data_IF_542710133327
#
_entry.id   IF_542710133327
#
_cell.length_a   1.000
_cell.length_b   1.000
_cell.length_c   1.000
_cell.angle_alpha   90.00
_cell.angle_beta   90.00
_cell.angle_gamma   90.00
#
_symmetry.space_group_name_H-M   'P 1'
#
loop_
_entity.id
_entity.type
_entity.pdbx_description
1 polymer ?
#
# COMPACT_ATOMS: atom_id res chain seq x y z
N UNK A 1 12.82 19.64 8.99
CA UNK A 1 13.55 19.69 7.13
C UNK A 1 12.38 20.83 7.02
N UNK A 2 12.85 21.82 6.03
CA UNK A 2 11.88 22.66 5.44
C UNK A 2 12.21 23.07 4.34
N UNK A 3 12.64 22.33 3.43
CA UNK A 3 14.18 22.61 2.17
C UNK A 3 13.27 23.51 1.22
N UNK A 4 11.91 22.84 0.97
CA UNK A 4 11.38 22.93 -0.22
C UNK A 4 10.42 24.74 0.27
N UNK A 5 10.43 25.27 1.60
CA UNK A 5 9.94 26.39 2.14
C UNK A 5 11.10 27.34 1.94
N UNK A 6 12.46 27.10 2.17
CA UNK A 6 13.49 27.97 2.16
C UNK A 6 13.63 27.99 0.75
N UNK A 7 13.03 27.48 -0.02
CA UNK A 7 13.12 28.12 -1.39
C UNK A 7 12.18 28.86 -2.20
N UNK A 8 11.03 29.18 -0.98
CA UNK A 8 9.82 29.24 -1.87
C UNK A 8 8.66 28.98 -2.14
N UNK A 9 8.63 27.17 -2.11
CA UNK A 9 7.67 26.45 -2.31
C UNK A 9 6.67 26.46 -1.37
N UNK A 10 5.46 26.36 -1.45
CA UNK A 10 4.35 25.57 -0.90
C UNK A 10 3.89 24.18 -0.81
N UNK A 11 4.77 23.67 0.23
CA UNK A 11 4.63 22.41 0.27
C UNK A 11 3.66 21.87 1.01
N UNK A 12 1.83 21.63 0.27
CA UNK A 12 0.99 21.10 1.14
C UNK A 12 0.49 19.67 0.43
N UNK A 13 1.42 18.96 -0.01
CA UNK A 13 1.08 18.00 -0.48
C UNK A 13 1.82 16.60 -0.22
N UNK A 14 1.22 15.38 0.56
CA UNK A 14 2.41 14.11 1.11
C UNK A 14 1.51 12.85 0.47
N UNK A 15 2.19 12.62 -0.41
CA UNK A 15 2.26 11.35 -1.09
C UNK A 15 2.47 9.89 -0.48
N UNK A 16 2.37 9.05 -0.10
CA UNK A 16 2.89 8.25 0.86
C UNK A 16 2.79 6.69 -0.12
N UNK A 17 2.17 6.13 -1.34
CA UNK A 17 2.17 5.53 -2.40
C UNK A 17 1.45 4.77 -2.04
N UNK A 18 2.13 3.28 -2.31
CA UNK A 18 0.93 2.38 -2.14
C UNK A 18 2.00 0.78 -1.38
N UNK A 19 1.27 -0.36 -1.93
CA UNK A 19 2.31 -1.55 -1.61
C UNK A 19 1.65 -2.38 -0.67
N UNK A 20 0.40 -1.82 0.26
CA UNK A 20 -0.10 -2.39 0.82
C UNK A 20 -1.00 -3.46 0.52
N UNK A 21 -1.12 -4.70 1.67
CA UNK A 21 -1.43 -5.80 1.34
C UNK A 21 -2.90 -5.96 1.26
N UNK A 22 -3.45 -6.74 0.03
CA UNK A 22 -4.86 -6.84 -0.19
C UNK A 22 -5.50 -8.35 -0.20
N UNK A 23 -4.38 -9.55 0.16
CA UNK A 23 -5.01 -10.68 -0.13
C UNK A 23 -5.74 -11.06 1.39
N UNK A 24 -6.95 -11.99 0.91
CA UNK A 24 -7.63 -12.81 2.34
C UNK A 24 -6.33 -13.11 3.73
N UNK A 25 -6.93 -12.67 4.52
CA UNK A 25 -5.53 -13.29 5.57
C UNK A 25 -4.59 -12.05 6.37
N UNK A 26 -4.38 -10.92 5.18
CA UNK A 26 -3.59 -10.17 5.82
C UNK A 26 -4.04 -8.74 6.33
N UNK A 27 -5.41 -8.82 7.10
CA UNK A 27 -5.67 -7.50 7.58
C UNK A 27 -5.08 -6.95 8.48
N UNK A 28 -4.71 -8.21 9.44
CA UNK A 28 -3.54 -8.01 10.72
C UNK A 28 -2.25 -6.88 10.46
N UNK A 29 -1.63 -7.30 9.43
CA UNK A 29 -0.20 -6.94 8.48
C UNK A 29 -1.44 -5.69 8.40
N UNK A 30 -2.39 -5.41 7.18
CA UNK A 30 -2.70 -4.09 6.69
C UNK A 30 -2.51 -2.71 8.10
N UNK A 31 -3.33 -3.29 9.48
CA UNK A 31 -3.32 -2.75 10.26
C UNK A 31 -2.60 -2.27 11.18
N UNK A 32 -1.17 -3.20 10.95
CA UNK A 32 -0.47 -2.78 11.79
C UNK A 32 0.67 -1.60 10.84
N UNK A 33 0.78 -1.75 9.66
CA UNK A 33 1.27 -0.54 8.87
C UNK A 33 0.41 0.75 8.84
N UNK A 34 -1.01 0.72 8.80
CA UNK A 34 -1.42 1.44 9.39
C UNK A 34 -1.64 2.61 10.51
N UNK A 35 -1.15 1.71 11.20
CA UNK A 35 -0.89 1.94 12.73
C UNK A 35 0.44 2.94 12.83
N UNK A 36 1.69 2.11 12.34
CA UNK A 36 2.89 3.02 12.08
C UNK A 36 2.97 4.09 11.15
N UNK A 37 2.26 4.18 10.17
CA UNK A 37 2.10 5.04 9.01
C UNK A 37 1.48 6.67 9.66
N UNK A 38 -0.14 6.35 10.82
CA UNK A 38 -0.33 7.26 11.64
C UNK A 38 0.14 7.54 12.64
N UNK A 39 1.15 6.66 13.13
CA UNK A 39 2.03 7.52 14.00
C UNK A 39 2.99 8.38 13.68
N UNK A 40 3.94 7.94 12.51
CA UNK A 40 4.69 9.20 11.65
C UNK A 40 3.85 10.03 11.19
N UNK A 41 3.19 10.19 10.74
CA UNK A 41 2.33 11.01 10.15
C UNK A 41 1.77 12.05 11.54
N UNK A 42 1.43 11.64 12.68
CA UNK A 42 1.43 12.52 13.73
C UNK A 42 2.69 12.85 13.88
N UNK A 43 3.73 12.52 13.99
CA UNK A 43 5.02 13.08 14.25
C UNK A 43 5.66 13.99 13.54
N UNK A 44 5.70 13.53 12.15
CA UNK A 44 6.45 14.61 10.84
C UNK A 44 5.49 15.89 10.39
N UNK A 45 3.97 15.18 10.31
CA UNK A 45 3.13 16.01 9.60
C UNK A 45 1.98 16.34 10.44
N UNK A 46 1.66 16.57 11.82
CA UNK A 46 1.05 16.85 12.43
C UNK A 46 -0.19 17.39 11.80
N UNK A 47 -1.46 17.06 12.37
CA UNK A 47 -2.85 17.55 11.76
C UNK A 47 -3.19 19.09 12.02
N UNK A 48 -2.52 20.36 11.38
CA UNK A 48 -2.83 21.24 11.36
C UNK A 48 -3.71 21.52 10.09
N UNK A 49 -3.73 20.99 9.42
CA UNK A 49 -4.21 21.30 7.60
C UNK A 49 -3.58 21.95 6.94
N UNK A 50 -2.63 21.71 7.38
CA UNK A 50 -1.24 22.46 6.22
C UNK A 50 -0.30 21.74 5.46
N UNK A 51 -1.07 20.09 5.51
CA UNK A 51 -0.84 19.05 4.65
C UNK A 51 -1.58 17.88 4.13
N UNK A 52 -2.29 18.16 2.97
CA UNK A 52 -3.28 16.79 2.57
C UNK A 52 -1.96 15.96 1.96
N UNK A 53 -2.58 14.46 2.93
CA UNK A 53 -2.03 13.46 2.99
C UNK A 53 -2.92 12.86 1.69
N UNK A 54 -2.46 11.94 0.75
CA UNK A 54 -3.00 10.85 -0.38
C UNK A 54 -2.16 9.61 -0.16
N UNK A 55 -2.73 8.16 -1.09
CA UNK A 55 -2.12 7.51 -1.23
C UNK A 55 -2.35 6.63 -2.22
N UNK A 56 -1.69 6.07 -3.02
CA UNK A 56 -1.75 5.26 -4.24
C UNK A 56 -1.79 3.67 -3.91
N UNK A 57 -2.86 3.30 -3.33
CA UNK A 57 -3.27 1.89 -3.02
C UNK A 57 -4.03 0.80 -4.14
N UNK A 58 -3.22 -0.05 -4.83
CA UNK A 58 -3.41 -1.06 -5.87
C UNK A 58 -3.90 -2.18 -5.27
N UNK A 59 -2.92 -3.30 -5.12
CA UNK A 59 -3.25 -4.45 -4.59
C UNK A 59 -3.87 -4.36 -3.37
N UNK A 60 -3.67 -3.74 -2.59
CA UNK A 60 -5.01 -3.44 -1.54
C UNK A 60 -6.39 -3.46 -2.02
N UNK A 61 -6.91 -2.83 -2.94
CA UNK A 61 -8.39 -3.07 -3.42
C UNK A 61 -9.00 -4.13 -3.81
N UNK A 62 -7.64 -4.69 -5.12
CA UNK A 62 -8.05 -5.73 -6.17
C UNK A 62 -7.47 -7.02 -5.94
N UNK A 63 -6.73 -7.07 -4.83
CA UNK A 63 -6.20 -8.74 -4.80
C UNK A 63 -7.07 -9.16 -4.40
N UNK A 64 -7.78 -9.42 -3.66
CA UNK A 64 -9.07 -10.66 -3.29
C UNK A 64 -9.79 -10.86 -3.84
N UNK A 65 -10.72 -9.70 -4.83
CA UNK A 65 -11.75 -9.30 -5.46
C UNK A 65 -11.53 -10.59 -6.47
N UNK A 66 -10.79 -10.99 -7.09
CA UNK A 66 -11.15 -12.10 -8.16
C UNK A 66 -10.64 -13.18 -7.61
N UNK A 67 -11.04 -14.51 -8.17
CA UNK A 67 -10.67 -15.99 -8.03
C UNK A 67 -10.65 -16.20 -9.42
N UNK A 68 -9.22 -17.08 -10.20
CA UNK A 68 -9.14 -17.99 -11.26
C UNK A 68 -9.30 -19.10 -11.24
N UNK A 69 -10.40 -19.83 -11.90
CA UNK A 69 -10.65 -21.37 -11.63
C UNK A 69 -10.16 -21.15 -13.46
N UNK A 70 -9.09 -22.50 -13.18
CA UNK A 70 -8.99 -23.27 -14.24
C UNK A 70 -9.21 -25.08 -14.52
N UNK A 71 -9.38 -25.70 -15.96
CA UNK A 71 -9.07 -26.94 -15.81
C UNK A 71 -7.71 -27.72 -16.14
N UNK A 72 -7.66 -28.72 -15.59
CA UNK A 72 -6.26 -29.08 -16.15
C UNK A 72 -6.85 -30.22 -17.75
N UNK A 73 -5.89 -29.97 -18.49
CA UNK A 73 -6.35 -29.75 -20.03
C UNK A 73 -5.15 -31.27 -20.50
N UNK A 74 -4.25 -31.63 -19.96
CA UNK A 74 -3.56 -32.59 -20.39
C UNK A 74 -2.52 -33.14 -18.81
N UNK A 75 -2.33 -34.12 -18.22
CA UNK A 75 -1.48 -34.34 -17.57
C UNK A 75 -0.22 -35.44 -18.90
N UNK A 76 1.46 -35.30 -18.01
CA UNK A 76 2.31 -36.32 -18.60
C UNK A 76 2.92 -36.83 -17.62
N UNK A 77 2.87 -38.39 -17.72
CA UNK A 77 3.23 -39.44 -16.96
C UNK A 77 5.04 -39.31 -17.26
N UNK A 78 5.75 -39.38 -16.33
CA UNK A 78 7.12 -39.61 -16.23
C UNK A 78 7.19 -41.06 -16.37
N UNK A 79 7.76 -41.54 -17.24
CA UNK A 79 8.28 -42.94 -17.94
C UNK A 79 9.64 -43.09 -17.05
N UNK A 80 9.58 -43.82 -15.87
CA UNK A 80 11.05 -44.28 -15.21
C UNK A 80 11.88 -45.41 -16.34
N UNK A 81 12.90 -44.70 -16.14
CA UNK A 81 14.08 -45.39 -17.49
C UNK A 81 15.12 -45.98 -16.20
#
# INVERSE_FOLDING_TARGET
MNYGMKLGFTMNLLDIGGGFPGNTGTENHFSDIATAVNQALEEHFPNDGSVRVIAEPGRYYVASAYTLATSVIALRDMVDT
#
